data_IF_278387220232
#
_entry.id   IF_278387220232
#
_cell.length_a   1.000
_cell.length_b   1.000
_cell.length_c   1.000
_cell.angle_alpha   90.00
_cell.angle_beta   90.00
_cell.angle_gamma   90.00
#
_symmetry.space_group_name_H-M   'P 1'
#
loop_
_entity.id
_entity.type
_entity.pdbx_description
1 polymer ?
#
# COMPACT_ATOMS: atom_id res chain seq x y z
N UNK A 1 -30.46 -12.49 35.84
CA UNK A 1 -29.04 -11.85 36.96
C UNK A 1 -29.13 -10.98 35.74
N UNK A 2 -29.21 -9.57 36.04
CA UNK A 2 -28.85 -8.20 34.75
C UNK A 2 -27.42 -8.20 35.02
N UNK A 3 -26.78 -8.37 34.04
CA UNK A 3 -25.23 -8.45 34.42
C UNK A 3 -24.78 -6.38 34.40
N UNK A 4 -24.21 -5.53 35.63
CA UNK A 4 -24.28 -4.77 35.45
C UNK A 4 -23.54 -4.47 34.00
N UNK A 5 -24.44 -3.56 33.26
CA UNK A 5 -23.52 -3.09 31.69
C UNK A 5 -22.66 -1.90 32.80
N UNK A 6 -21.76 -1.45 31.98
CA UNK A 6 -20.99 -0.28 32.17
C UNK A 6 -22.19 1.14 31.66
N UNK A 7 -22.12 2.18 32.15
CA UNK A 7 -22.82 3.66 31.67
C UNK A 7 -22.09 2.91 30.17
N UNK A 8 -23.35 4.32 29.52
CA UNK A 8 -22.66 3.79 27.85
C UNK A 8 -21.37 4.88 27.54
N UNK A 9 -21.39 5.95 28.03
CA UNK A 9 -20.21 6.71 28.04
C UNK A 9 -18.85 5.97 28.56
N UNK A 10 -18.77 5.77 29.43
CA UNK A 10 -17.36 4.52 29.63
C UNK A 10 -17.55 3.53 28.54
N UNK A 11 -18.26 3.23 27.71
CA UNK A 11 -18.27 1.89 26.78
C UNK A 11 -17.84 2.21 26.05
N UNK A 12 -18.03 3.80 25.08
CA UNK A 12 -17.68 4.74 24.51
C UNK A 12 -16.23 4.89 24.58
N UNK A 13 -15.74 5.12 25.55
CA UNK A 13 -14.51 6.01 25.85
C UNK A 13 -13.21 4.38 25.80
N UNK A 14 -13.93 3.45 26.70
CA UNK A 14 -13.32 1.73 26.47
C UNK A 14 -12.95 1.38 24.83
N UNK A 15 -13.76 1.78 23.91
CA UNK A 15 -13.78 1.31 22.79
C UNK A 15 -12.86 1.99 22.04
N UNK A 16 -12.79 3.32 22.31
CA UNK A 16 -12.02 4.05 21.82
C UNK A 16 -10.58 3.81 21.86
N UNK A 17 -10.37 3.47 23.17
CA UNK A 17 -9.15 3.10 23.57
C UNK A 17 -8.54 2.14 23.19
N UNK A 18 -9.84 1.07 23.17
CA UNK A 18 -9.44 -0.21 22.81
C UNK A 18 -8.76 -0.35 20.98
N UNK A 19 -9.99 0.37 20.76
CA UNK A 19 -9.50 0.84 19.22
C UNK A 19 -7.99 1.46 18.57
N UNK A 20 -7.99 3.03 19.33
CA UNK A 20 -6.35 3.18 19.04
C UNK A 20 -5.34 2.41 19.90
N UNK A 21 -5.28 1.56 20.69
CA UNK A 21 -4.50 0.54 21.04
C UNK A 21 -4.23 -0.19 19.98
N UNK A 22 -5.33 -1.21 19.01
CA UNK A 22 -5.20 -2.35 18.04
C UNK A 22 -4.92 -1.14 16.94
N UNK A 23 -5.21 0.13 16.57
CA UNK A 23 -4.38 0.68 15.63
C UNK A 23 -2.98 0.60 15.61
N UNK A 24 -2.47 0.97 16.35
CA UNK A 24 -1.34 1.76 16.73
C UNK A 24 -0.08 0.45 16.66
N UNK A 25 -0.86 -0.89 17.22
CA UNK A 25 0.05 -1.92 17.07
C UNK A 25 -0.14 -2.80 16.02
N UNK A 26 -1.38 -2.66 14.89
CA UNK A 26 -1.37 -3.40 14.14
C UNK A 26 -0.43 -2.63 12.85
N UNK A 27 -1.15 -1.24 13.23
CA UNK A 27 0.33 0.02 12.04
C UNK A 27 1.73 -0.65 12.33
N UNK A 28 1.95 -0.91 13.37
CA UNK A 28 3.73 -1.32 14.06
C UNK A 28 4.01 -2.71 13.13
N UNK A 29 3.16 -3.75 13.05
CA UNK A 29 3.29 -4.72 12.89
C UNK A 29 3.26 -4.22 10.78
N UNK A 30 2.15 -4.18 10.48
CA UNK A 30 2.30 -4.21 9.18
C UNK A 30 3.79 -3.26 8.46
N UNK A 31 4.40 -2.24 9.57
CA UNK A 31 5.28 -1.63 8.82
C UNK A 31 6.43 -2.18 9.33
N UNK A 32 6.62 -3.60 10.47
CA UNK A 32 7.63 -4.20 10.66
C UNK A 32 7.94 -5.63 9.85
N UNK A 33 6.58 -5.87 9.29
CA UNK A 33 6.44 -6.89 8.36
C UNK A 33 7.02 -6.49 6.49
N UNK A 34 6.57 -5.17 6.58
CA UNK A 34 7.23 -4.71 5.23
C UNK A 34 8.85 -4.76 5.16
N UNK A 35 9.24 -3.97 6.22
CA UNK A 35 10.59 -4.22 6.13
C UNK A 35 11.15 -5.63 5.82
N UNK A 36 11.06 -6.50 7.08
CA UNK A 36 11.24 -7.47 7.02
C UNK A 36 11.36 -8.81 5.64
N UNK A 37 9.77 -8.44 5.16
CA UNK A 37 9.90 -9.11 3.70
C UNK A 37 11.25 -8.45 2.53
N UNK A 38 11.28 -7.52 2.59
CA UNK A 38 12.12 -6.22 1.53
C UNK A 38 14.23 -6.56 1.80
N UNK A 39 14.19 -7.03 2.80
CA UNK A 39 14.89 -8.06 2.86
C UNK A 39 15.95 -9.69 3.57
N UNK A 40 14.36 -10.06 2.61
CA UNK A 40 14.13 -11.41 2.35
C UNK A 40 14.36 -12.28 3.51
N UNK A 41 14.05 -12.04 4.50
CA UNK A 41 13.76 -13.16 5.56
C UNK A 41 12.01 -13.68 5.42
N UNK A 42 11.86 -14.87 5.96
CA UNK A 42 10.61 -15.62 5.99
C UNK A 42 9.89 -15.35 6.66
N UNK A 43 9.04 -14.54 6.33
CA UNK A 43 8.18 -13.90 7.48
C UNK A 43 7.43 -14.94 8.34
N UNK A 44 7.10 -15.12 9.60
CA UNK A 44 6.05 -16.36 9.80
C UNK A 44 5.23 -15.14 9.64
N UNK A 45 4.04 -15.92 9.48
CA UNK A 45 2.80 -15.32 8.91
C UNK A 45 1.93 -15.34 9.75
N UNK A 46 2.56 -14.03 10.07
CA UNK A 46 1.12 -13.46 11.52
C UNK A 46 0.01 -13.16 11.14
N UNK A 47 -1.02 -13.75 11.58
CA UNK A 47 -2.14 -14.04 11.02
C UNK A 47 -2.59 -12.10 11.43
N UNK A 48 -2.52 -11.30 10.49
CA UNK A 48 -2.90 -10.13 10.93
C UNK A 48 -4.56 -10.14 11.04
N UNK A 49 -5.21 -11.00 10.03
CA UNK A 49 -6.56 -10.73 9.89
C UNK A 49 -7.85 -10.66 11.28
N UNK A 50 -7.20 -11.29 12.46
CA UNK A 50 -8.29 -11.28 13.80
C UNK A 50 -7.96 -9.50 14.26
N UNK A 51 -6.83 -8.76 13.97
CA UNK A 51 -6.82 -7.51 13.97
C UNK A 51 -7.33 -7.07 13.36
N UNK A 52 -7.85 -7.06 12.04
CA UNK A 52 -7.98 -5.86 11.00
C UNK A 52 -9.77 -6.24 11.15
N UNK A 53 -9.97 -7.58 11.56
CA UNK A 53 -11.49 -7.81 11.71
C UNK A 53 -12.17 -7.14 13.09
N UNK A 54 -11.31 -7.25 13.86
CA UNK A 54 -11.37 -6.45 15.29
C UNK A 54 -11.66 -5.30 14.71
N UNK A 55 -10.64 -4.26 14.29
CA UNK A 55 -10.73 -2.80 14.15
C UNK A 55 -11.91 -2.42 13.13
N UNK A 56 -12.17 -3.02 12.24
CA UNK A 56 -13.65 -3.02 11.73
C UNK A 56 -14.75 -2.78 12.31
N UNK A 57 -14.98 -4.22 13.25
CA UNK A 57 -16.03 -4.27 13.81
C UNK A 57 -16.04 -3.30 14.90
N UNK A 58 -15.14 -3.28 15.48
CA UNK A 58 -15.70 -1.87 16.21
C UNK A 58 -15.74 -0.45 15.67
N UNK A 59 -15.22 -0.32 14.46
CA UNK A 59 -15.38 1.14 13.60
C UNK A 59 -16.79 0.59 13.04
N UNK A 60 -17.33 0.24 12.29
CA UNK A 60 -18.59 -0.08 12.10
C UNK A 60 -19.85 -0.08 12.87
N UNK A 61 -19.91 -1.15 13.88
CA UNK A 61 -21.00 -1.84 14.93
C UNK A 61 -20.72 -0.74 16.32
N UNK A 62 -19.77 -0.14 16.79
CA UNK A 62 -19.57 -0.15 18.48
C UNK A 62 -19.53 1.62 18.04
N UNK A 63 -18.78 2.24 17.39
CA UNK A 63 -18.36 3.72 17.13
C UNK A 63 -18.83 4.82 16.15
N UNK A 64 -19.77 5.85 15.64
CA UNK A 64 -19.88 6.34 14.93
C UNK A 64 -18.31 6.91 15.03
N UNK A 65 -18.07 7.37 13.59
CA UNK A 65 -16.77 8.12 12.85
C UNK A 65 -16.60 9.66 13.46
N UNK A 66 -18.22 10.36 13.78
CA UNK A 66 -17.71 11.29 14.57
C UNK A 66 -17.14 12.07 16.05
N UNK A 67 -17.09 10.78 16.69
CA UNK A 67 -16.44 10.29 17.87
C UNK A 67 -15.19 10.55 17.83
N UNK A 68 -14.18 9.91 16.45
CA UNK A 68 -12.96 9.63 16.40
C UNK A 68 -12.23 11.18 16.82
N UNK A 69 -11.20 11.30 17.32
CA UNK A 69 -10.05 11.94 17.64
C UNK A 69 -9.25 12.14 16.40
N UNK A 70 -8.52 13.67 15.92
CA UNK A 70 -7.94 13.57 15.35
C UNK A 70 -7.07 12.46 14.74
N UNK A 71 -6.15 11.76 15.96
CA UNK A 71 -5.40 10.66 15.84
C UNK A 71 -5.39 9.83 15.46
N UNK A 72 -6.32 9.20 15.99
CA UNK A 72 -7.45 7.99 15.24
C UNK A 72 -7.97 7.95 13.90
N UNK A 73 -7.93 9.42 13.64
CA UNK A 73 -8.71 9.11 12.14
C UNK A 73 -7.12 9.24 11.12
N UNK A 74 -6.08 9.91 12.18
CA UNK A 74 -5.01 9.61 10.87
C UNK A 74 -3.84 8.19 11.04
N UNK A 75 -3.93 7.67 12.59
CA UNK A 75 -3.94 6.07 12.29
C UNK A 75 -4.85 5.78 11.70
N UNK A 76 -6.20 5.33 11.07
CA UNK A 76 -6.92 4.74 10.06
C UNK A 76 -6.36 4.85 9.00
N UNK A 77 -6.09 6.20 8.51
CA UNK A 77 -5.68 6.32 7.00
C UNK A 77 -4.27 5.72 6.89
N UNK A 78 -3.41 6.03 8.04
CA UNK A 78 -1.92 5.08 8.04
C UNK A 78 -1.90 3.79 7.67
N UNK A 79 -2.70 3.41 8.49
CA UNK A 79 -3.00 1.69 7.81
C UNK A 79 -3.67 1.16 6.85
N UNK A 80 -4.61 2.38 6.54
CA UNK A 80 -4.97 2.02 4.94
C UNK A 80 -4.11 2.07 4.56
N UNK A 81 -3.68 3.04 4.25
CA UNK A 81 -2.61 3.04 3.18
C UNK A 81 -1.22 2.10 3.20
N UNK A 82 -1.08 2.11 4.45
CA UNK A 82 -0.03 0.93 5.15
C UNK A 82 -0.04 -0.73 4.50
N UNK A 83 -1.02 -1.34 4.46
CA UNK A 83 -1.90 -2.27 3.97
C UNK A 83 -1.91 -2.45 2.51
N UNK A 84 -2.43 -1.24 1.27
CA UNK A 84 -2.44 -1.37 0.39
C UNK A 84 -0.85 -0.93 -0.37
N UNK A 85 -0.27 -0.28 0.41
CA UNK A 85 1.71 -0.37 -0.04
C UNK A 85 1.99 -1.53 0.08
N UNK A 86 1.55 -2.25 1.06
CA UNK A 86 2.83 -3.62 1.74
C UNK A 86 2.35 -4.32 0.49
N UNK A 87 1.02 -4.98 0.17
CA UNK A 87 0.02 -5.86 -0.66
C UNK A 87 0.82 -5.28 -2.11
N UNK A 88 1.15 -4.11 -2.14
CA UNK A 88 1.63 -3.67 -3.75
C UNK A 88 3.09 -4.45 -3.81
N UNK A 89 3.58 -4.69 -3.32
CA UNK A 89 5.14 -5.22 -3.66
C UNK A 89 5.32 -6.67 -3.64
N UNK A 90 3.82 -7.46 -2.82
CA UNK A 90 3.89 -8.98 -2.97
C UNK A 90 3.48 -9.09 -4.52
N UNK A 91 2.78 -8.01 -5.05
CA UNK A 91 2.54 -8.80 -7.05
C UNK A 91 3.77 -8.26 -7.63
N UNK A 92 4.28 -6.83 -7.49
CA UNK A 92 5.59 -6.54 -8.20
C UNK A 92 6.69 -7.94 -8.18
N UNK A 93 6.92 -7.95 -7.27
CA UNK A 93 7.96 -9.24 -7.29
C UNK A 93 7.95 -10.57 -7.54
N UNK A 94 6.66 -10.84 -7.48
CA UNK A 94 5.93 -12.29 -8.35
C UNK A 94 5.93 -12.01 -9.97
N UNK A 95 5.85 -11.11 -10.45
CA UNK A 95 6.24 -11.02 -11.83
C UNK A 95 7.18 -10.96 -12.50
N UNK A 96 8.48 -11.22 -11.32
CA UNK A 96 9.58 -11.52 -11.57
C UNK A 96 10.55 -13.14 -11.34
N UNK A 97 9.51 -14.01 -12.00
CA UNK A 97 10.06 -15.33 -12.01
C UNK A 97 10.97 -15.36 -13.32
N UNK A 98 12.02 -16.83 -13.18
CA UNK A 98 13.26 -16.06 -13.50
C UNK A 98 13.65 -16.39 -15.03
N UNK A 99 14.28 -15.24 -15.67
CA UNK A 99 15.02 -15.94 -17.13
C UNK A 99 14.81 -16.91 -17.38
N UNK A 100 14.54 -17.93 -18.22
CA UNK A 100 14.63 -18.74 -18.70
C UNK A 100 16.34 -19.06 -19.12
N UNK A 101 17.19 -19.61 -18.39
CA UNK A 101 18.95 -19.91 -19.32
C UNK A 101 18.22 -20.53 -20.40
N UNK A 102 18.99 -19.68 -21.55
CA UNK A 102 18.53 -20.10 -22.95
C UNK A 102 20.16 -21.02 -22.62
N UNK A 103 20.11 -22.04 -22.65
CA UNK A 103 21.61 -22.83 -22.82
C UNK A 103 22.10 -22.55 -24.07
N UNK A 104 23.17 -22.08 -23.93
CA UNK A 104 24.19 -21.55 -24.84
C UNK A 104 24.22 -23.36 -25.55
N UNK A 105 23.70 -23.30 -26.91
CA UNK A 105 24.07 -24.23 -28.21
C UNK A 105 25.27 -24.36 -28.19
N UNK A 106 26.23 -25.10 -27.80
CA UNK A 106 27.37 -25.59 -28.20
C UNK A 106 27.19 -26.61 -29.36
N UNK A 107 27.71 -26.46 -31.04
CA UNK A 107 28.16 -26.60 -31.99
C UNK A 107 29.10 -27.55 -31.92
N UNK A 108 28.85 -28.82 -32.20
CA UNK A 108 29.89 -29.66 -32.77
C UNK A 108 29.60 -30.97 -33.45
N UNK A 109 29.64 -30.46 -34.98
CA UNK A 109 30.11 -32.25 -36.06
C UNK A 109 29.56 -33.32 -35.90
N UNK A 110 28.80 -33.27 -36.76
CA UNK A 110 28.63 -34.52 -37.93
C UNK A 110 29.50 -36.02 -37.58
N UNK A 111 28.79 -36.96 -37.66
CA UNK A 111 28.88 -38.24 -38.29
C UNK A 111 27.53 -39.35 -38.04
N UNK A 112 26.61 -39.82 -38.45
CA UNK A 112 27.19 -40.74 -39.97
C UNK A 112 26.36 -42.21 -39.43
N UNK A 113 25.48 -42.51 -40.89
CA UNK A 113 24.68 -43.66 -41.01
C UNK A 113 23.73 -44.23 -40.51
N UNK A 114 23.00 -44.20 -42.02
CA UNK A 114 21.62 -45.13 -42.30
C UNK A 114 20.92 -45.89 -41.85
N UNK A 115 19.70 -45.93 -41.92
CA UNK A 115 19.04 -46.75 -42.85
C UNK A 115 17.25 -47.31 -41.93
N UNK A 116 16.75 -46.87 -42.98
CA UNK A 116 15.24 -47.59 -43.92
C UNK A 116 14.64 -48.21 -42.55
N UNK A 117 13.05 -47.87 -42.61
CA UNK A 117 11.59 -49.00 -42.28
C UNK A 117 10.76 -48.11 -42.38
N UNK A 118 9.82 -48.46 -43.23
CA UNK A 118 8.52 -47.97 -43.89
C UNK A 118 7.33 -48.00 -42.78
N UNK A 119 6.24 -47.42 -43.05
CA UNK A 119 4.72 -47.62 -42.64
C UNK A 119 3.82 -47.39 -42.02
N UNK A 120 2.62 -46.37 -42.76
CA UNK A 120 0.88 -46.21 -42.06
C UNK A 120 1.21 -45.32 -41.05
N UNK A 121 0.24 -43.96 -42.12
CA UNK A 121 -1.02 -43.68 -41.16
C UNK A 121 -1.44 -43.08 -40.07
N UNK A 122 -1.17 -41.60 -40.30
CA UNK A 122 -2.70 -41.02 -39.77
C UNK A 122 -2.61 -39.54 -39.86
N UNK A 123 -3.25 -39.63 -41.53
CA UNK A 123 -3.85 -38.03 -41.83
C UNK A 123 -4.67 -37.29 -40.27
N UNK A 124 -4.21 -36.37 -39.44
CA UNK A 124 -5.07 -35.46 -39.06
C UNK A 124 -4.32 -33.80 -39.17
N UNK A 125 -5.64 -33.57 -39.83
CA UNK A 125 -5.39 -32.31 -40.31
C UNK A 125 -5.00 -30.97 -38.52
N UNK A 126 -3.96 -30.40 -38.93
CA UNK A 126 -4.42 -29.14 -37.79
C UNK A 126 -5.39 -28.27 -38.01
N UNK A 127 -6.84 -28.44 -37.64
CA UNK A 127 -7.64 -27.45 -38.14
C UNK A 127 -7.26 -26.43 -37.36
N UNK A 128 -7.54 -24.81 -37.81
CA UNK A 128 -7.02 -23.91 -37.01
C UNK A 128 -7.75 -24.01 -35.86
N UNK A 129 -7.32 -23.13 -34.49
CA UNK A 129 -8.03 -22.59 -33.36
C UNK A 129 -7.18 -21.76 -32.70
N UNK A 130 -7.34 -20.83 -32.10
CA UNK A 130 -7.25 -19.45 -32.30
C UNK A 130 -6.64 -18.66 -31.47
N UNK A 131 -5.44 -17.76 -31.45
CA UNK A 131 -4.57 -17.03 -31.01
C UNK A 131 -4.71 -16.15 -29.58
N UNK A 132 -6.18 -16.18 -29.43
CA UNK A 132 -6.74 -14.75 -28.91
C UNK A 132 -6.45 -14.93 -27.67
N UNK A 133 -6.26 -15.66 -26.82
CA UNK A 133 -6.58 -15.82 -25.51
C UNK A 133 -5.16 -15.23 -24.55
N UNK A 134 -4.05 -15.36 -25.06
CA UNK A 134 -3.66 -14.40 -24.47
C UNK A 134 -3.22 -12.41 -24.57
N UNK A 135 -3.50 -11.69 -25.17
CA UNK A 135 -3.80 -10.65 -25.31
C UNK A 135 -4.97 -9.89 -24.28
N UNK A 136 -5.59 -10.82 -24.37
CA UNK A 136 -6.95 -10.45 -23.02
C UNK A 136 -6.18 -10.66 -21.68
N UNK A 137 -5.48 -11.18 -21.26
CA UNK A 137 -4.99 -11.42 -19.99
C UNK A 137 -4.02 -10.10 -19.80
N UNK A 138 -3.56 -10.13 -20.88
CA UNK A 138 -2.25 -8.33 -20.63
C UNK A 138 -3.19 -7.40 -20.57
N UNK A 139 -3.71 -7.23 -21.34
CA UNK A 139 -4.56 -6.08 -20.90
C UNK A 139 -5.32 -5.60 -19.60
N UNK A 140 -5.61 -6.74 -18.76
CA UNK A 140 -6.46 -6.75 -17.76
C UNK A 140 -5.69 -6.44 -16.40
N UNK A 141 -4.01 -7.11 -16.91
CA UNK A 141 -3.08 -6.93 -16.05
C UNK A 141 -2.68 -5.41 -15.68
N UNK A 142 -2.31 -4.66 -17.23
CA UNK A 142 -2.31 -3.40 -16.64
C UNK A 142 -3.53 -2.32 -16.65
N UNK A 143 -4.58 -2.68 -16.73
CA UNK A 143 -5.72 -1.85 -16.50
C UNK A 143 -5.70 -2.27 -14.22
N UNK A 144 -5.50 -3.51 -14.16
CA UNK A 144 -5.50 -3.75 -12.87
C UNK A 144 -4.35 -2.52 -12.00
N UNK A 145 -2.94 -2.74 -12.55
CA UNK A 145 -2.16 -1.84 -12.10
C UNK A 145 -2.32 -0.07 -12.09
N UNK A 146 -2.95 0.30 -13.05
CA UNK A 146 -3.24 1.42 -13.07
C UNK A 146 -3.95 2.07 -11.87
N UNK A 147 -5.16 0.91 -12.28
CA UNK A 147 -6.34 1.27 -10.85
C UNK A 147 -5.47 1.37 -9.74
N UNK A 148 -4.77 0.40 -9.40
CA UNK A 148 -4.11 0.43 -8.06
C UNK A 148 -3.15 1.60 -7.97
N UNK A 149 -2.26 2.03 -8.42
CA UNK A 149 -1.17 2.98 -8.51
C UNK A 149 -1.94 4.41 -8.11
N UNK A 150 -3.07 4.48 -9.18
CA UNK A 150 -4.08 5.74 -8.35
C UNK A 150 -4.96 5.54 -6.98
N UNK A 151 -5.47 4.22 -6.50
CA UNK A 151 -6.00 4.20 -5.88
C UNK A 151 -4.58 4.44 -4.52
N UNK A 152 -3.26 3.54 -4.63
CA UNK A 152 -2.46 4.35 -3.69
C UNK A 152 -2.14 5.65 -3.52
N UNK A 153 -2.43 6.47 -4.28
CA UNK A 153 -1.80 7.95 -4.37
C UNK A 153 -2.72 8.57 -3.76
N UNK A 154 -4.01 8.75 -4.47
CA UNK A 154 -5.54 8.84 -3.69
C UNK A 154 -5.36 8.76 -2.05
N UNK A 155 -4.98 7.14 -1.53
CA UNK A 155 -5.14 7.17 0.02
C UNK A 155 -3.83 8.04 0.46
N UNK A 156 -2.73 8.34 -0.63
CA UNK A 156 -1.53 8.69 0.08
C UNK A 156 -1.56 10.36 0.49
N UNK A 157 -2.29 10.89 -0.63
CA UNK A 157 -2.75 12.16 -0.64
C UNK A 157 -4.18 12.97 0.51
N UNK A 158 -5.56 11.70 0.60
CA UNK A 158 -5.90 11.95 1.68
C UNK A 158 -4.95 11.90 3.66
N UNK A 159 -4.05 10.73 3.20
CA UNK A 159 -3.40 10.72 4.48
C UNK A 159 -2.95 12.26 4.47
N UNK A 160 -1.99 12.83 3.70
CA UNK A 160 -1.41 13.96 4.18
C UNK A 160 -2.19 15.15 4.35
N UNK A 161 -3.43 15.39 3.49
CA UNK A 161 -4.79 16.17 3.88
C UNK A 161 -5.43 16.16 5.43
N UNK A 162 -5.46 14.83 5.64
CA UNK A 162 -6.03 14.55 7.22
C UNK A 162 -4.90 15.00 8.16
N UNK A 163 -3.53 14.59 7.81
CA UNK A 163 -2.55 14.92 8.76
C UNK A 163 -2.54 16.47 9.17
N UNK A 164 -2.25 17.41 8.00
CA UNK A 164 -2.31 18.61 8.13
C UNK A 164 -1.39 19.76 8.76
N UNK A 165 -1.04 19.39 9.84
CA UNK A 165 -0.20 20.25 10.20
C UNK A 165 1.11 19.22 10.84
N UNK A 166 0.14 18.05 10.87
CA UNK A 166 1.56 16.40 11.04
C UNK A 166 2.02 16.47 10.08
N UNK A 167 2.65 16.69 8.96
CA UNK A 167 2.87 16.19 8.02
C UNK A 167 4.63 15.91 8.30
N UNK A 168 5.27 14.74 8.03
CA UNK A 168 6.67 14.58 7.82
C UNK A 168 7.16 14.75 6.67
N UNK A 169 8.51 15.25 6.99
CA UNK A 169 9.44 15.86 5.75
C UNK A 169 9.46 14.60 4.16
N UNK A 170 9.78 15.44 3.48
CA UNK A 170 9.63 14.66 1.80
C UNK A 170 8.33 14.07 1.57
N UNK A 171 6.96 14.14 2.14
CA UNK A 171 5.66 13.73 1.61
C UNK A 171 5.50 14.30 0.61
N UNK A 172 5.81 15.93 -0.26
CA UNK A 172 5.88 15.94 -1.43
C UNK A 172 6.67 15.09 -2.69
N UNK A 173 7.92 14.99 -1.86
CA UNK A 173 8.55 13.92 -2.83
C UNK A 173 7.88 12.41 -3.16
N UNK A 174 7.44 11.80 -1.95
CA UNK A 174 6.70 10.98 -2.33
C UNK A 174 5.32 10.39 -3.37
N UNK A 175 4.81 11.95 -2.89
CA UNK A 175 3.62 12.40 -3.66
C UNK A 175 3.72 12.67 -5.00
N UNK A 176 4.98 13.15 -5.53
CA UNK A 176 5.59 13.16 -6.68
C UNK A 176 5.88 11.86 -7.02
N UNK A 177 6.36 11.02 -6.53
CA UNK A 177 6.89 9.38 -7.19
C UNK A 177 5.71 8.56 -7.35
N UNK A 178 5.21 8.69 -6.31
CA UNK A 178 3.21 8.36 -6.55
C UNK A 178 2.98 8.86 -7.55
N UNK A 179 3.01 9.40 -8.46
CA UNK A 179 2.05 10.85 -9.37
C UNK A 179 2.85 10.11 -10.44
N UNK A 180 4.22 9.98 -10.75
CA UNK A 180 4.94 9.64 -12.05
C UNK A 180 4.74 8.08 -12.19
N UNK A 181 4.84 7.29 -10.89
CA UNK A 181 4.03 5.70 -11.15
C UNK A 181 2.54 5.45 -11.76
N UNK A 182 1.99 6.24 -11.28
CA UNK A 182 0.45 6.21 -11.52
C UNK A 182 0.53 6.69 -13.14
N UNK A 183 1.37 8.04 -13.62
CA UNK A 183 1.10 8.30 -15.19
C UNK A 183 1.81 7.28 -15.94
N UNK A 184 2.72 6.84 -15.41
CA UNK A 184 3.38 5.69 -16.23
C UNK A 184 2.78 4.45 -16.46
N UNK A 185 2.35 3.95 -15.73
CA UNK A 185 0.78 2.60 -15.49
C UNK A 185 -0.10 3.05 -16.62
N UNK A 186 -0.83 4.28 -16.66
CA UNK A 186 -1.45 4.74 -17.42
C UNK A 186 -1.28 4.60 -19.12
N UNK A 187 0.05 5.39 -19.15
CA UNK A 187 1.06 5.53 -20.21
C UNK A 187 1.02 4.06 -21.05
N UNK A 188 1.35 3.19 -20.22
CA UNK A 188 1.82 2.04 -20.70
C UNK A 188 0.41 1.15 -21.22
N UNK A 189 -0.93 1.53 -20.34
CA UNK A 189 -2.06 1.16 -20.68
C UNK A 189 -2.82 1.23 -21.93
N UNK A 190 -2.21 2.22 -22.46
CA UNK A 190 -2.43 3.27 -23.45
C UNK A 190 -1.71 2.48 -25.20
N UNK A 191 -0.89 2.00 -24.63
CA UNK A 191 0.11 1.03 -25.70
C UNK A 191 1.10 2.19 -26.73
N UNK A 192 1.31 1.32 -28.17
CA UNK A 192 2.42 2.70 -28.82
C UNK A 192 1.37 3.74 -29.09
N UNK A 193 1.77 4.70 -28.45
CA UNK A 193 1.37 6.53 -28.38
C UNK A 193 2.76 7.33 -28.70
N UNK A 194 2.63 8.49 -29.04
CA UNK A 194 3.63 9.18 -29.14
C UNK A 194 3.68 9.71 -27.96
N UNK A 195 5.56 10.59 -28.10
CA UNK A 195 6.46 10.75 -27.46
C UNK A 195 5.53 11.57 -26.20
N UNK A 196 4.57 12.33 -26.41
CA UNK A 196 4.01 13.25 -25.48
C UNK A 196 2.93 12.88 -24.46
N UNK A 197 2.64 11.29 -24.84
CA UNK A 197 1.48 10.60 -24.27
C UNK A 197 1.64 10.66 -23.22
N UNK A 198 3.08 10.37 -22.13
CA UNK A 198 3.25 10.97 -20.95
C UNK A 198 2.65 11.84 -19.94
N UNK A 199 3.27 13.31 -20.59
CA UNK A 199 2.84 14.36 -20.30
C UNK A 199 0.90 14.36 -19.69
N UNK A 200 0.28 14.10 -21.16
CA UNK A 200 -1.34 13.95 -21.21
C UNK A 200 -1.47 12.79 -19.87
N UNK A 201 -0.88 11.52 -19.74
CA UNK A 201 -1.06 10.55 -18.65
C UNK A 201 -0.97 11.65 -17.43
N UNK A 202 0.35 12.31 -17.18
CA UNK A 202 -0.04 13.19 -15.67
C UNK A 202 -1.14 14.02 -15.62
N UNK A 203 -1.05 14.92 -16.69
CA UNK A 203 -2.06 15.87 -16.29
C UNK A 203 -3.64 15.12 -16.02
N UNK A 204 -4.12 13.96 -16.62
CA UNK A 204 -5.49 13.08 -16.69
C UNK A 204 -5.21 12.47 -15.27
N UNK A 205 -4.39 11.93 -14.61
CA UNK A 205 -4.04 11.70 -13.23
C UNK A 205 -4.08 12.89 -12.35
N UNK A 206 -3.56 13.69 -12.29
CA UNK A 206 -3.50 15.25 -11.72
C UNK A 206 -4.98 15.42 -11.74
N UNK A 207 -5.71 15.84 -12.39
CA UNK A 207 -6.89 16.08 -13.17
C UNK A 207 -8.00 15.25 -12.13
N UNK A 208 -7.93 13.97 -12.59
CA UNK A 208 -8.50 13.13 -11.47
C UNK A 208 -8.65 13.02 -10.11
N UNK A 209 -7.42 13.45 -9.59
CA UNK A 209 -7.22 13.49 -8.49
C UNK A 209 -7.83 14.70 -7.63
N UNK A 210 -7.95 15.94 -8.53
CA UNK A 210 -8.28 16.93 -8.01
C UNK A 210 -9.78 16.67 -8.17
N UNK A 211 -10.82 16.27 -9.03
CA UNK A 211 -11.84 15.83 -9.21
C UNK A 211 -12.35 15.15 -7.81
N UNK A 212 -11.80 13.91 -7.63
CA UNK A 212 -11.57 12.97 -6.17
C UNK A 212 -11.46 13.68 -4.87
N UNK A 213 -10.98 14.99 -5.25
CA UNK A 213 -10.05 15.58 -3.90
C UNK A 213 -11.62 17.05 -3.65
N UNK A 214 -11.82 17.42 -4.90
CA UNK A 214 -13.54 18.70 -4.81
C UNK A 214 -14.67 18.18 -3.98
N UNK A 215 -15.00 17.05 -4.66
CA UNK A 215 -16.14 16.14 -3.95
C UNK A 215 -16.19 16.34 -2.67
N UNK A 216 -15.07 16.24 -1.45
CA UNK A 216 -14.65 16.71 -0.58
C UNK A 216 -15.04 18.30 0.24
N UNK A 217 -14.97 18.97 -1.10
CA UNK A 217 -15.01 20.87 -0.31
C UNK A 217 -14.06 21.13 0.80
N UNK A 218 -13.05 20.88 0.39
CA UNK A 218 -11.78 21.93 1.10
C UNK A 218 -10.68 22.33 0.47
N UNK A 219 -10.85 23.39 0.52
CA UNK A 219 -9.81 24.23 -0.36
C UNK A 219 -7.66 23.96 0.05
N UNK A 220 -7.81 23.12 1.15
CA UNK A 220 -6.60 22.37 1.76
C UNK A 220 -5.74 21.70 0.30
N UNK A 221 -7.22 21.00 -0.16
CA UNK A 221 -6.87 20.01 -1.44
C UNK A 221 -5.89 21.08 -2.40
N UNK A 222 -6.51 21.56 -2.73
CA UNK A 222 -5.80 22.76 -3.97
C UNK A 222 -4.92 23.19 -3.66
N UNK A 223 -4.63 23.94 -2.35
CA UNK A 223 -3.50 23.58 -1.39
C UNK A 223 -2.14 22.83 -1.43
N UNK A 224 -2.61 22.03 -1.36
CA UNK A 224 -1.89 20.87 -1.02
C UNK A 224 -1.17 20.22 -2.30
N UNK A 225 -1.64 20.43 -3.56
CA UNK A 225 -1.46 20.34 -4.59
C UNK A 225 -0.89 21.07 -5.38
N UNK A 226 -0.53 22.12 -4.94
CA UNK A 226 0.02 23.42 -5.57
C UNK A 226 1.45 23.08 -5.23
N UNK A 227 1.82 22.65 -4.42
CA UNK A 227 3.21 22.28 -3.54
C UNK A 227 3.94 20.89 -4.19
N UNK A 228 3.22 19.72 -4.73
CA UNK A 228 3.55 18.94 -5.06
C UNK A 228 3.83 19.70 -7.05
N UNK A 229 5.57 18.55 -6.87
CA UNK A 229 6.52 19.53 -8.15
C UNK A 229 5.49 18.11 -8.96
N UNK A 230 5.25 18.73 -9.91
CA UNK A 230 4.20 18.23 -11.39
C UNK A 230 5.79 17.20 -12.08
N UNK A 231 5.64 16.09 -12.48
CA UNK A 231 6.59 15.79 -13.38
C UNK A 231 5.90 16.19 -14.63
N UNK A 232 6.01 17.26 -15.05
CA UNK A 232 5.74 17.54 -16.80
C UNK A 232 6.72 17.18 -17.56
N UNK A 233 7.79 16.92 -17.33
CA UNK A 233 8.79 16.83 -18.32
C UNK A 233 9.72 15.39 -17.99
N UNK A 234 9.98 15.07 -19.28
CA UNK A 234 11.18 13.71 -19.55
C UNK A 234 10.11 12.29 -19.64
N UNK A 235 10.12 11.63 -20.72
CA UNK A 235 11.15 9.97 -20.90
C UNK A 235 12.53 10.04 -21.84
N UNK A 236 13.24 9.97 -21.45
CA UNK A 236 13.79 8.58 -22.98
C UNK A 236 14.97 7.93 -21.88
N UNK A 237 14.41 7.08 -21.17
CA UNK A 237 15.03 5.79 -20.86
C UNK A 237 14.42 4.65 -20.40
N UNK A 238 13.08 4.25 -21.22
CA UNK A 238 12.37 3.75 -20.50
C UNK A 238 12.79 1.99 -19.45
N UNK A 239 14.19 1.59 -19.63
CA UNK A 239 14.45 0.28 -19.59
C UNK A 239 15.64 0.50 -18.37
N UNK A 240 15.85 1.71 -17.75
CA UNK A 240 17.05 1.12 -16.60
C UNK A 240 15.90 1.50 -15.04
N UNK A 241 14.79 1.12 -15.27
CA UNK A 241 14.05 1.15 -13.58
C UNK A 241 15.33 0.38 -13.00
N UNK A 242 15.16 2.14 -11.53
CA UNK A 242 15.81 1.45 -10.49
C UNK A 242 14.87 1.19 -9.82
N UNK A 243 15.39 -0.86 -9.79
CA UNK A 243 15.20 -1.95 -8.75
C UNK A 243 14.59 -1.23 -7.21
N UNK A 244 13.66 -1.60 -6.96
CA UNK A 244 12.74 -0.36 -6.47
C UNK A 244 12.86 -0.34 -4.94
N UNK A 245 14.19 0.16 -4.37
CA UNK A 245 14.58 0.05 -2.95
C UNK A 245 13.93 1.91 -2.31
N UNK A 246 14.05 2.67 -2.97
CA UNK A 246 14.27 4.03 -2.77
C UNK A 246 12.64 4.54 -2.13
N UNK A 247 11.59 4.46 -2.46
CA UNK A 247 10.50 4.80 -2.43
C UNK A 247 9.53 3.88 -1.01
N UNK A 248 9.92 2.73 -1.14
CA UNK A 248 9.58 2.00 -0.30
C UNK A 248 10.25 2.18 1.25
N UNK A 249 11.14 2.65 0.96
CA UNK A 249 12.09 3.65 2.21
C UNK A 249 11.73 4.46 2.87
N UNK A 250 10.94 5.32 1.91
CA UNK A 250 10.84 6.54 2.01
C UNK A 250 9.39 6.78 2.15
N UNK A 251 8.35 5.51 2.02
CA UNK A 251 6.94 5.88 2.15
C UNK A 251 7.29 5.09 3.90
N UNK A 252 8.41 4.09 4.34
CA UNK A 252 8.06 3.44 5.30
C UNK A 252 8.55 4.52 6.80
N UNK A 253 9.64 5.11 5.96
CA UNK A 253 10.42 6.64 6.99
C UNK A 253 9.31 7.63 7.43
N UNK A 254 8.47 7.62 6.41
CA UNK A 254 7.00 8.87 6.42
C UNK A 254 6.38 7.90 7.71
N UNK A 255 5.64 6.76 7.77
CA UNK A 255 4.64 6.31 8.23
C UNK A 255 5.00 6.12 9.69
N UNK A 256 5.92 5.82 9.94
CA UNK A 256 7.22 5.51 11.26
C UNK A 256 6.85 7.09 12.03
N UNK A 257 7.87 7.87 10.94
CA UNK A 257 7.97 9.67 11.94
C UNK A 257 6.26 10.36 11.95
N UNK A 258 5.53 9.36 10.65
CA UNK A 258 4.06 10.28 11.34
C UNK A 258 3.64 9.75 12.34
N UNK A 259 3.64 8.42 12.89
CA UNK A 259 3.43 7.65 13.85
C UNK A 259 3.87 8.24 14.98
N UNK A 260 5.41 8.84 14.98
CA UNK A 260 6.01 8.86 16.13
C UNK A 260 5.27 10.69 16.67
N UNK A 261 4.81 11.27 16.07
CA UNK A 261 3.83 12.26 15.64
C UNK A 261 2.62 12.58 16.63
N UNK A 262 2.12 11.35 16.81
CA UNK A 262 0.92 11.20 17.24
C UNK A 262 0.87 10.77 18.53
N UNK A 263 0.07 11.10 19.45
CA UNK A 263 -0.06 10.67 21.21
C UNK A 263 -0.19 9.08 21.21
N UNK A 264 0.85 8.50 21.72
CA UNK A 264 0.76 6.92 22.35
C UNK A 264 -0.52 6.24 22.55
N UNK A 265 -1.21 5.58 22.33
CA UNK A 265 -2.79 4.98 22.85
C UNK A 265 -2.25 4.54 24.81
N UNK A 266 -3.58 5.34 25.66
CA UNK A 266 -3.29 5.01 27.28
C UNK A 266 -3.13 3.81 27.27
N UNK A 267 -3.67 2.66 26.68
CA UNK A 267 -3.21 1.30 26.95
C UNK A 267 -2.10 1.26 26.77
N UNK A 268 -0.99 1.55 25.69
CA UNK A 268 0.14 1.54 25.54
C UNK A 268 1.18 2.34 26.78
N UNK A 269 0.52 3.66 27.07
CA UNK A 269 1.13 4.20 27.66
C UNK A 269 1.15 3.74 29.80
N UNK A 270 -0.08 2.83 29.78
CA UNK A 270 0.06 2.24 30.64
C UNK A 270 1.24 1.03 30.79
N UNK A 271 1.10 0.30 29.96
CA UNK A 271 2.21 -0.87 29.41
C UNK A 271 3.38 -0.35 30.27
N UNK A 272 3.80 0.80 29.56
CA UNK A 272 4.97 1.53 29.52
C UNK A 272 5.15 1.92 31.01
N UNK A 273 4.05 1.91 32.02
CA UNK A 273 4.71 2.48 33.31
C UNK A 273 4.52 3.95 33.81
N UNK A 274 3.97 4.68 32.10
CA UNK A 274 4.40 6.32 32.41
C UNK A 274 2.75 6.60 32.02
N UNK A 275 1.86 7.49 32.45
CA UNK A 275 0.38 7.80 31.88
C UNK A 275 1.61 9.27 31.55
N UNK A 276 0.63 9.67 29.91
CA UNK A 276 1.22 10.94 29.81
C UNK A 276 0.38 12.26 31.11
N UNK A 277 1.14 13.34 31.09
CA UNK A 277 0.73 14.49 32.46
C UNK A 277 0.68 14.06 33.46
N UNK A 278 1.65 12.67 34.35
CA UNK A 278 1.49 12.64 35.49
C UNK A 278 2.92 11.63 35.44
N UNK A 279 3.51 11.98 36.70
CA UNK A 279 5.25 11.14 36.96
C UNK A 279 4.80 9.91 36.99
N UNK A 280 5.71 9.14 37.30
CA UNK A 280 5.81 7.60 37.41
C UNK A 280 5.45 7.24 38.40
N UNK A 281 5.54 7.93 39.50
CA UNK A 281 5.01 7.47 41.05
C UNK A 281 3.26 7.61 40.87
N UNK A 282 3.32 8.54 40.55
CA UNK A 282 1.53 8.85 40.14
C UNK A 282 0.58 8.07 39.67
N UNK A 283 1.87 7.87 38.18
CA UNK A 283 0.94 6.45 37.56
C UNK A 283 1.17 5.63 38.61
N UNK A 284 2.14 5.12 39.14
CA UNK A 284 2.16 3.32 39.75
C UNK A 284 0.98 3.82 41.08
N UNK A 285 0.70 4.94 41.56
CA UNK A 285 -0.42 5.09 42.73
C UNK A 285 -1.87 4.98 41.51
N UNK A 286 -2.12 5.35 40.93
CA UNK A 286 -2.97 5.07 39.83
C UNK A 286 -3.55 3.50 39.49
N UNK A 287 -2.26 2.72 39.15
CA UNK A 287 -2.30 1.50 38.93
C UNK A 287 -2.87 0.28 40.16
N UNK A 288 -1.85 1.06 41.34
CA UNK A 288 -2.46 0.34 42.58
C UNK A 288 -3.65 0.82 43.20
N UNK A 289 -4.34 1.70 42.81
CA UNK A 289 -5.68 2.25 43.00
C UNK A 289 -6.80 1.00 42.07
N UNK A 290 -6.34 0.73 41.19
CA UNK A 290 -7.49 0.15 40.34
C UNK A 290 -6.65 -1.06 39.82
N UNK A 291 -5.81 -1.75 40.38
CA UNK A 291 -5.67 -3.20 40.39
C UNK A 291 -4.63 -3.67 39.04
N UNK A 292 -4.06 -3.01 38.20
CA UNK A 292 -3.34 -3.04 37.27
C UNK A 292 -1.43 -2.76 37.43
#
# INVERSE_FOLDING_TARGET
MEFPTADPDTQIEVNLMILDYLLCITIDLVLCHGAAKSEGQQSHNWDLSWNLNTIDTIRAVLLHPDLFSQDIHIKIHVLEFAQLFCDGHVLLEQSGAPAVELSQGNYRSSEGAESIGTDTRRRLSPLHRPHQDKESHITNCWTAASNRSYNLLDKFVRLCLVSNNKLPEGHTDIATELIKQAALNEYCTMGTQPRDGYSECAHRVIGRLRETLEHGSNQLSTEYLSYVRLPIDLPPDVWKMPRDNGISRAVHCFLTDLMKMLDPPILIQLERGKLGGLSREETQKLRDKVGL
#
